data_IF_846523160531
#
_entry.id   IF_846523160531
#
_cell.length_a   1.000
_cell.length_b   1.000
_cell.length_c   1.000
_cell.angle_alpha   90.00
_cell.angle_beta   90.00
_cell.angle_gamma   90.00
#
_symmetry.space_group_name_H-M   'P 1'
#
loop_
_entity.id
_entity.type
_entity.pdbx_description
1 polymer ?
#
# COMPACT_ATOMS: atom_id res chain seq x y z
N UNK A 1 11.79 -22.23 12.01
CA UNK A 1 12.11 -20.98 12.24
C UNK A 1 11.76 -20.80 13.90
N UNK A 2 10.83 -21.22 14.99
CA UNK A 2 11.40 -20.65 16.38
C UNK A 2 12.27 -21.66 16.76
N UNK A 3 12.59 -22.97 16.46
CA UNK A 3 14.17 -23.76 17.04
C UNK A 3 15.41 -22.63 16.90
N UNK A 4 15.29 -22.20 15.55
CA UNK A 4 16.24 -20.86 15.71
C UNK A 4 16.45 -19.91 16.42
N UNK A 5 15.17 -18.92 16.86
CA UNK A 5 14.98 -18.13 17.35
C UNK A 5 15.22 -18.23 18.78
N UNK A 6 15.01 -19.63 19.33
CA UNK A 6 15.60 -19.89 20.61
C UNK A 6 16.84 -20.22 20.99
N UNK A 7 17.78 -20.64 20.15
CA UNK A 7 18.52 -21.58 20.23
C UNK A 7 19.36 -20.20 20.11
N UNK A 8 19.67 -18.69 20.02
CA UNK A 8 19.99 -18.01 19.76
C UNK A 8 19.70 -16.94 20.68
N UNK A 9 18.69 -16.90 21.33
CA UNK A 9 18.29 -16.19 22.35
C UNK A 9 17.15 -14.46 21.82
N UNK A 10 17.18 -14.90 20.24
CA UNK A 10 16.22 -13.79 19.80
C UNK A 10 15.12 -13.47 19.90
N UNK A 11 14.57 -12.22 20.19
CA UNK A 11 13.17 -11.86 20.57
C UNK A 11 12.76 -11.60 18.87
N UNK A 12 11.40 -11.98 18.97
CA UNK A 12 10.90 -11.73 17.67
C UNK A 12 9.42 -10.97 17.98
N UNK A 13 9.47 -9.99 17.40
CA UNK A 13 7.97 -8.64 17.71
C UNK A 13 7.52 -8.69 16.35
N UNK A 14 6.08 -8.68 16.30
CA UNK A 14 5.58 -8.80 15.02
C UNK A 14 4.02 -7.72 15.39
N UNK A 15 3.97 -6.88 14.50
CA UNK A 15 2.75 -6.12 14.33
C UNK A 15 2.56 -5.71 12.89
N UNK A 16 1.05 -6.11 13.05
CA UNK A 16 0.12 -6.30 11.32
C UNK A 16 -0.03 -5.04 11.36
N UNK A 17 -1.51 -5.17 11.26
CA UNK A 17 -2.59 -3.85 11.43
C UNK A 17 -2.41 -2.58 12.12
N UNK A 18 -1.70 -2.52 13.66
CA UNK A 18 -1.54 -1.55 14.04
C UNK A 18 0.03 -1.02 13.26
N UNK A 19 0.65 -1.49 12.31
CA UNK A 19 2.02 -0.77 11.70
C UNK A 19 1.40 -0.13 10.39
N UNK A 20 0.04 -1.06 9.79
CA UNK A 20 -0.67 -0.52 8.65
C UNK A 20 -0.82 0.74 8.63
N UNK A 21 -1.67 0.87 9.85
CA UNK A 21 -2.46 1.74 10.04
C UNK A 21 -2.15 2.76 10.85
N UNK A 22 -0.88 3.13 11.47
CA UNK A 22 0.03 4.00 11.88
C UNK A 22 0.09 5.62 11.05
N UNK A 23 -0.47 6.40 11.75
CA UNK A 23 -0.81 7.52 10.83
C UNK A 23 0.73 8.47 9.94
N UNK A 24 1.83 8.44 10.89
CA UNK A 24 3.03 8.94 11.04
C UNK A 24 3.94 7.94 10.00
N UNK A 25 3.98 6.76 10.26
CA UNK A 25 4.78 5.49 9.60
C UNK A 25 4.54 4.57 8.81
N UNK A 26 3.21 4.43 9.14
CA UNK A 26 2.69 3.05 9.11
C UNK A 26 2.48 2.67 7.22
N UNK A 27 2.88 1.96 6.93
CA UNK A 27 2.34 1.47 5.28
C UNK A 27 1.30 2.23 4.85
N UNK A 28 0.51 2.54 4.59
CA UNK A 28 -0.51 3.11 4.31
C UNK A 28 0.16 4.70 3.96
N UNK A 29 0.21 5.02 4.98
CA UNK A 29 0.71 6.42 5.37
C UNK A 29 1.58 6.85 4.47
N UNK A 30 2.88 6.16 4.51
CA UNK A 30 4.32 5.97 3.93
C UNK A 30 3.85 6.52 2.37
N UNK A 31 3.27 5.00 1.53
CA UNK A 31 2.37 5.29 0.50
C UNK A 31 1.73 6.29 -0.20
N UNK A 32 0.90 6.93 0.72
CA UNK A 32 0.23 8.10 0.83
C UNK A 32 1.16 8.95 0.30
N UNK A 33 2.13 9.45 1.16
CA UNK A 33 3.32 10.68 1.25
C UNK A 33 3.92 10.39 -0.01
N UNK A 34 4.33 9.25 -0.56
CA UNK A 34 5.33 8.97 -1.47
C UNK A 34 4.70 9.44 -2.81
N UNK A 35 3.21 8.99 -3.10
CA UNK A 35 2.22 9.20 -4.28
C UNK A 35 2.03 10.71 -4.22
N UNK A 36 2.27 11.77 -2.84
CA UNK A 36 2.29 13.19 -2.96
C UNK A 36 0.39 13.39 -2.64
N UNK A 37 -0.01 12.45 -2.41
CA UNK A 37 -1.55 12.84 -2.01
C UNK A 37 -2.05 13.77 -0.80
N UNK A 38 -3.16 14.81 -1.14
CA UNK A 38 -3.58 15.73 -0.40
C UNK A 38 -4.70 15.17 0.30
N UNK A 39 -5.13 15.76 0.99
CA UNK A 39 -6.92 15.61 1.73
C UNK A 39 -6.85 13.99 2.13
N UNK A 40 -5.78 13.89 2.79
CA UNK A 40 -6.49 12.27 2.87
C UNK A 40 -7.58 12.06 3.91
N UNK A 41 -8.05 11.08 4.01
CA UNK A 41 -9.56 10.52 4.95
C UNK A 41 -9.04 9.20 4.87
N UNK A 42 -9.36 8.50 6.17
CA UNK A 42 -9.01 7.18 6.35
C UNK A 42 -10.74 6.25 6.24
N UNK A 43 -10.68 5.28 5.24
CA UNK A 43 -12.46 4.82 4.79
C UNK A 43 -11.85 3.33 5.13
N UNK A 44 -13.42 2.41 4.81
CA UNK A 44 -12.86 1.31 5.00
C UNK A 44 -13.62 0.44 6.07
N UNK A 45 -13.64 -0.77 5.89
CA UNK A 45 -13.80 -1.56 7.33
C UNK A 45 -12.76 -1.26 8.84
N UNK A 46 -13.13 -1.24 9.49
CA UNK A 46 -11.73 -0.38 10.46
C UNK A 46 -10.66 0.73 10.40
N UNK A 47 -10.99 1.21 9.27
CA UNK A 47 -10.39 2.63 8.97
C UNK A 47 -9.05 2.64 8.21
N UNK A 48 -8.69 1.32 7.79
CA UNK A 48 -7.33 0.89 7.79
C UNK A 48 -6.90 1.40 5.61
N UNK A 49 -7.71 1.78 4.65
CA UNK A 49 -7.27 2.31 3.86
C UNK A 49 -7.79 3.44 3.87
N UNK A 50 -7.04 4.72 2.89
CA UNK A 50 -6.77 6.23 3.22
C UNK A 50 -7.10 6.34 1.37
N UNK A 51 -8.30 7.00 1.36
CA UNK A 51 -8.33 8.15 0.37
C UNK A 51 -7.60 9.36 0.21
N UNK A 52 -7.22 9.97 -0.84
CA UNK A 52 -6.88 11.45 -1.14
C UNK A 52 -6.60 11.83 -2.66
N UNK A 53 -6.20 13.20 -2.99
CA UNK A 53 -6.02 13.39 -4.30
C UNK A 53 -4.69 13.39 -4.88
N UNK A 54 -4.65 13.24 -6.06
CA UNK A 54 -3.57 13.85 -6.66
C UNK A 54 -3.49 15.58 -6.72
N UNK A 55 -2.49 16.29 -6.44
CA UNK A 55 -3.01 17.53 -7.11
C UNK A 55 -3.08 18.32 -8.24
N UNK A 56 -2.96 17.17 -9.32
CA UNK A 56 -3.21 17.68 -10.73
C UNK A 56 -4.02 15.78 -11.00
N UNK A 57 -5.00 15.72 -11.98
CA UNK A 57 -5.22 14.71 -12.65
C UNK A 57 -4.38 14.10 -13.53
N UNK A 58 -4.15 12.31 -13.52
CA UNK A 58 -3.07 11.74 -14.57
C UNK A 58 -3.78 11.18 -15.38
N UNK A 59 -2.78 10.67 -16.80
CA UNK A 59 -3.53 9.29 -16.87
C UNK A 59 -3.41 7.73 -16.23
N UNK A 60 -3.89 6.83 -16.34
CA UNK A 60 -3.86 5.72 -16.23
C UNK A 60 -2.31 5.02 -16.14
N UNK A 61 -1.79 5.18 -17.00
CA UNK A 61 -0.43 4.82 -17.71
C UNK A 61 0.81 5.09 -16.63
N UNK A 62 0.48 7.19 -16.41
CA UNK A 62 1.43 8.05 -15.66
C UNK A 62 1.27 7.03 -14.18
N UNK A 63 -0.01 6.97 -13.20
CA UNK A 63 0.34 6.54 -12.00
C UNK A 63 0.92 5.31 -12.38
N UNK A 64 0.63 4.48 -12.89
CA UNK A 64 1.33 3.32 -12.96
C UNK A 64 2.75 2.70 -12.81
N UNK A 65 3.33 3.99 -14.09
CA UNK A 65 4.79 3.91 -14.21
C UNK A 65 5.48 4.46 -12.43
N UNK A 66 4.97 5.79 -12.01
CA UNK A 66 5.00 6.08 -10.66
C UNK A 66 5.19 5.12 -9.43
N UNK A 67 4.58 4.38 -10.16
CA UNK A 67 4.10 3.13 -8.52
C UNK A 67 5.34 2.40 -9.04
N UNK A 68 5.78 2.18 -10.49
CA UNK A 68 7.09 1.37 -10.86
C UNK A 68 7.79 1.81 -10.11
N UNK A 69 8.29 2.92 -10.60
CA UNK A 69 9.71 3.81 -10.03
C UNK A 69 9.71 3.53 -8.20
N UNK A 70 8.53 3.94 -7.91
CA UNK A 70 8.47 3.96 -6.25
C UNK A 70 8.50 2.63 -5.36
N UNK A 71 8.02 1.37 -6.20
CA UNK A 71 7.83 -0.19 -5.58
C UNK A 71 9.18 -0.53 -6.31
N UNK A 72 9.82 -0.28 -7.51
CA UNK A 72 10.64 -1.38 -8.08
C UNK A 72 10.04 -2.64 -8.63
N UNK A 73 8.31 -2.41 -8.96
CA UNK A 73 7.75 -3.38 -9.14
C UNK A 73 6.13 -2.77 -10.60
N UNK A 74 6.85 -3.28 -11.78
CA UNK A 74 5.28 -3.12 -12.39
C UNK A 74 4.10 -3.55 -11.86
N UNK A 75 3.42 -2.77 -11.80
CA UNK A 75 1.69 -3.45 -11.24
C UNK A 75 1.05 -3.57 -12.19
N UNK A 76 0.04 -4.63 -11.93
CA UNK A 76 -0.44 -5.09 -12.61
C UNK A 76 -1.53 -4.03 -13.01
N UNK A 77 -2.26 -3.70 -13.87
CA UNK A 77 -3.42 -2.65 -13.68
C UNK A 77 -4.98 -3.47 -14.68
N UNK A 78 -5.68 -3.23 -13.95
CA UNK A 78 -7.48 -3.44 -14.46
C UNK A 78 -8.20 -2.58 -14.62
N UNK A 79 -9.20 -2.28 -15.77
CA UNK A 79 -10.49 -1.62 -15.28
C UNK A 79 -10.32 -0.36 -16.50
N UNK A 80 -11.01 0.84 -16.95
CA UNK A 80 -11.11 1.82 -17.91
C UNK A 80 -9.18 2.55 -17.96
N UNK A 81 -8.33 2.14 -19.39
CA UNK A 81 -7.13 2.68 -19.91
C UNK A 81 -7.32 4.24 -19.58
N UNK A 82 -8.11 4.90 -20.80
CA UNK A 82 -8.76 5.82 -21.44
C UNK A 82 -9.44 7.02 -20.48
N UNK A 83 -9.15 6.77 -18.66
CA UNK A 83 -9.41 7.43 -17.75
C UNK A 83 -8.87 8.90 -17.05
N UNK A 84 -8.63 9.66 -16.17
CA UNK A 84 -8.35 10.66 -15.48
C UNK A 84 -7.98 10.08 -14.12
N UNK A 85 -7.54 9.99 -13.20
CA UNK A 85 -6.56 9.47 -11.99
C UNK A 85 -6.53 10.56 -11.53
N UNK A 86 -7.55 11.09 -10.04
CA UNK A 86 -6.96 12.09 -9.27
C UNK A 86 -7.59 11.50 -7.78
N UNK A 87 -8.81 11.27 -7.80
CA UNK A 87 -9.29 10.58 -6.45
C UNK A 87 -8.42 9.14 -6.07
N UNK A 88 -7.65 8.63 -5.46
CA UNK A 88 -7.62 7.69 -5.41
C UNK A 88 -7.69 6.74 -3.34
N UNK A 89 -8.04 5.34 -3.80
CA UNK A 89 -7.98 5.09 -2.60
C UNK A 89 -7.20 4.04 -2.79
N UNK A 90 -6.07 3.78 -1.26
CA UNK A 90 -5.40 2.86 -1.18
C UNK A 90 -5.63 1.72 -0.05
N UNK A 91 -4.79 0.80 -0.09
CA UNK A 91 -4.52 0.05 1.34
C UNK A 91 -3.32 -0.98 0.99
N UNK A 92 -2.57 -0.98 1.40
CA UNK A 92 -1.33 -2.09 1.12
C UNK A 92 -1.48 -3.84 1.59
N UNK A 93 -0.52 -4.57 0.69
CA UNK A 93 -0.66 -5.65 1.05
C UNK A 93 -1.82 -6.35 0.15
N UNK A 94 -2.90 -7.81 0.93
CA UNK A 94 -3.85 -8.27 0.36
C UNK A 94 -5.12 -7.47 0.76
N UNK A 95 -5.23 -6.29 0.34
CA UNK A 95 -6.55 -5.71 0.71
C UNK A 95 -7.49 -5.07 -0.69
N UNK A 96 -7.30 -6.70 -1.74
CA UNK A 96 -8.23 -6.12 -2.95
C UNK A 96 -9.48 -6.24 -3.00
N UNK A 97 -9.65 -6.33 -1.39
CA UNK A 97 -11.86 -6.34 -1.52
C UNK A 97 -11.85 -5.34 -1.20
N UNK A 98 -11.26 -4.20 -1.06
CA UNK A 98 -11.61 -2.74 -0.46
C UNK A 98 -11.58 -2.04 -1.95
N UNK A 99 -11.75 -2.95 -2.80
CA UNK A 99 -12.11 -1.97 -4.10
C UNK A 99 -13.48 -1.85 -4.51
N UNK A 100 -14.24 -2.59 -3.88
CA UNK A 100 -16.18 -2.54 -3.32
C UNK A 100 -16.49 -1.13 -2.47
N UNK A 101 -15.49 -0.62 -1.51
CA UNK A 101 -15.48 0.44 -0.97
C UNK A 101 -15.16 1.54 -1.34
N UNK A 102 -13.87 1.36 -2.28
CA UNK A 102 -13.84 2.50 -3.16
C UNK A 102 -14.14 2.74 -4.17
N UNK A 103 -15.25 2.26 -4.86
CA UNK A 103 -16.47 1.88 -5.59
C UNK A 103 -17.43 2.76 -5.33
N UNK A 104 -17.96 2.77 -3.67
CA UNK A 104 -19.21 3.48 -3.36
C UNK A 104 -18.68 4.83 -3.10
N UNK A 105 -17.49 5.03 -2.71
CA UNK A 105 -17.02 6.67 -2.48
C UNK A 105 -16.53 6.83 -3.77
N UNK A 106 -17.01 6.36 -4.81
CA UNK A 106 -16.68 7.30 -6.20
C UNK A 106 -15.25 7.52 -6.70
N UNK A 107 -14.10 7.06 -6.20
CA UNK A 107 -12.90 6.84 -6.43
C UNK A 107 -12.37 6.50 -7.90
N UNK A 108 -11.37 7.27 -8.47
CA UNK A 108 -11.09 6.86 -9.76
C UNK A 108 -10.23 5.84 -9.77
N UNK A 109 -9.48 5.58 -9.25
CA UNK A 109 -8.40 4.10 -8.83
C UNK A 109 -8.57 3.86 -7.18
N UNK A 110 -8.62 2.74 -7.02
CA UNK A 110 -7.76 1.47 -6.36
C UNK A 110 -6.75 1.06 -5.94
N UNK A 111 -5.69 1.22 -5.16
CA UNK A 111 -4.49 0.42 -4.82
C UNK A 111 -4.18 -0.18 -3.92
N UNK A 112 -3.79 -1.53 -4.11
CA UNK A 112 -3.62 -2.65 -3.31
C UNK A 112 -2.37 -3.18 -3.33
N UNK A 113 -1.63 -4.35 -2.87
CA UNK A 113 -0.47 -5.49 -3.17
C UNK A 113 -0.99 -6.34 -3.94
N UNK A 114 -2.01 -7.63 -3.99
CA UNK A 114 -2.58 -8.67 -4.34
C UNK A 114 -3.42 -8.20 -5.29
N UNK A 115 -4.30 -9.15 -5.54
CA UNK A 115 -5.62 -8.89 -6.65
C UNK A 115 -6.03 -10.27 -6.41
N UNK A 116 -7.35 -10.65 -6.79
CA UNK A 116 -8.12 -11.68 -7.17
C UNK A 116 -9.38 -11.42 -8.49
N UNK A 117 -9.35 -12.48 -9.20
CA UNK A 117 -10.37 -12.54 -10.60
C UNK A 117 -11.36 -11.80 -10.18
N UNK A 118 -12.02 -11.64 -8.84
CA UNK A 118 -13.43 -10.88 -9.17
C UNK A 118 -12.96 -9.22 -8.60
N UNK A 119 -12.04 -8.89 -8.62
CA UNK A 119 -11.17 -7.69 -8.61
C UNK A 119 -10.96 -7.26 -9.89
N UNK A 120 -10.40 -8.17 -10.36
CA UNK A 120 -10.69 -8.04 -12.44
C UNK A 120 -12.36 -6.82 -13.11
N UNK A 121 -12.97 -8.28 -12.70
CA UNK A 121 -14.73 -7.94 -12.34
C UNK A 121 -14.60 -6.68 -12.44
N UNK A 122 -15.32 -6.59 -11.03
CA UNK A 122 -15.28 -5.24 -10.62
C UNK A 122 -14.91 -4.19 -11.15
N UNK A 123 -13.55 -4.03 -11.35
CA UNK A 123 -12.74 -2.94 -11.82
C UNK A 123 -13.31 -2.75 -12.82
N UNK A 124 -13.78 -3.52 -13.95
CA UNK A 124 -14.28 -3.22 -15.74
C UNK A 124 -15.79 -2.90 -15.64
N UNK A 125 -16.38 -3.29 -14.75
CA UNK A 125 -17.88 -3.55 -14.26
C UNK A 125 -18.19 -1.94 -14.07
N UNK A 126 -17.69 -1.29 -12.83
CA UNK A 126 -17.88 -0.78 -12.12
C UNK A 126 -16.70 0.98 -12.51
N UNK A 127 -15.89 0.32 -13.74
CA UNK A 127 -15.35 1.75 -14.01
C UNK A 127 -14.17 2.48 -13.27
N UNK A 128 -13.80 1.68 -12.15
CA UNK A 128 -12.92 1.79 -11.20
C UNK A 128 -11.15 1.54 -12.39
N UNK A 129 -10.29 2.09 -11.85
CA UNK A 129 -8.77 1.46 -12.03
C UNK A 129 -8.31 0.64 -10.66
N UNK A 130 -8.01 -0.01 -11.31
CA UNK A 130 -7.43 -1.35 -9.86
C UNK A 130 -5.87 -1.10 -10.51
N UNK A 131 -5.00 -1.19 -9.28
CA UNK A 131 -3.78 -1.12 -9.74
C UNK A 131 -2.98 -2.30 -8.48
N UNK A 132 -2.60 -3.82 -8.74
CA UNK A 132 -2.12 -4.60 -7.90
C UNK A 132 -0.52 -4.06 -7.67
N UNK A 133 -0.22 -3.70 -6.56
CA UNK A 133 1.60 -3.13 -6.78
C UNK A 133 2.27 -4.12 -5.77
N UNK A 134 1.87 -5.30 -5.33
CA UNK A 134 2.56 -6.60 -5.13
C UNK A 134 2.38 -5.75 -3.47
N UNK A 135 2.22 -7.44 -2.77
CA UNK A 135 2.23 -7.01 -1.21
C UNK A 135 3.53 -6.78 -0.83
N UNK A 136 4.56 -7.38 -0.75
CA UNK A 136 6.18 -7.48 -0.26
C UNK A 136 6.21 -6.26 -0.64
N UNK A 137 6.07 -5.20 -1.93
CA UNK A 137 6.46 -4.43 -2.40
C UNK A 137 5.97 -3.07 -1.66
N UNK A 138 4.33 -2.96 -1.39
CA UNK A 138 3.99 -2.51 -0.59
C UNK A 138 3.76 -1.93 0.92
N UNK A 139 4.58 -2.55 1.32
CA UNK A 139 4.72 -3.03 3.04
C UNK A 139 6.23 -3.38 3.46
N UNK A 140 6.87 -2.73 2.65
CA UNK A 140 8.62 -2.45 3.03
C UNK A 140 8.36 -1.39 4.02
N UNK A 141 7.66 -0.41 3.49
CA UNK A 141 8.18 1.34 4.51
C UNK A 141 7.50 1.21 5.69
N UNK A 142 6.84 0.56 6.14
CA UNK A 142 6.13 1.13 7.79
C UNK A 142 7.24 -0.15 8.75
N UNK A 143 7.94 -0.93 8.37
CA UNK A 143 8.90 -1.68 9.36
C UNK A 143 9.73 -0.85 8.99
N UNK A 144 10.34 -0.28 7.59
CA UNK A 144 11.65 0.36 7.86
C UNK A 144 11.74 1.65 8.22
N UNK A 145 10.70 2.29 8.36
CA UNK A 145 10.28 3.70 9.14
C UNK A 145 10.39 3.39 10.61
N UNK A 146 9.36 2.59 11.19
CA UNK A 146 9.58 1.79 12.08
C UNK A 146 11.04 1.76 12.68
N UNK A 147 11.88 1.03 12.26
CA UNK A 147 13.22 0.80 12.79
C UNK A 147 14.09 2.35 12.54
N UNK A 148 13.90 3.29 11.96
CA UNK A 148 14.61 4.72 11.76
C UNK A 148 13.92 5.24 12.96
N UNK A 149 12.99 5.05 13.59
CA UNK A 149 12.35 5.82 14.82
C UNK A 149 12.59 5.14 16.33
N UNK A 150 13.33 3.91 15.92
CA UNK A 150 13.89 3.05 17.05
C UNK A 150 15.09 3.76 17.36
N UNK A 151 16.36 3.62 16.21
CA UNK A 151 17.45 4.47 15.97
C UNK A 151 17.16 6.28 16.76
N UNK A 152 16.31 6.60 15.87
CA UNK A 152 15.94 7.81 16.71
C UNK A 152 15.86 8.69 18.18
N UNK A 153 15.12 7.91 18.70
CA UNK A 153 13.55 7.54 19.98
C UNK A 153 15.07 7.22 20.84
N UNK A 154 15.88 5.59 20.88
CA UNK A 154 15.96 4.85 21.55
C UNK A 154 17.85 4.76 21.51
N UNK A 155 18.31 5.01 20.05
CA UNK A 155 20.04 4.99 19.80
C UNK A 155 19.78 3.69 19.68
N UNK A 156 19.18 2.36 19.32
CA UNK A 156 19.76 1.23 19.07
C UNK A 156 19.98 1.06 17.52
N UNK A 157 20.95 0.07 17.19
CA UNK A 157 21.42 -0.38 16.15
C UNK A 157 20.40 -0.94 15.54
N UNK A 158 19.70 -0.55 14.16
CA UNK A 158 19.01 -1.40 13.55
C UNK A 158 19.23 -1.21 12.12
N UNK A 159 19.13 -2.46 11.47
CA UNK A 159 19.37 -2.82 9.96
C UNK A 159 18.04 -3.44 9.26
N UNK A 160 17.34 -2.91 8.89
CA UNK A 160 16.44 -3.46 8.01
C UNK A 160 16.75 -4.13 6.85
N UNK A 161 16.25 -5.50 6.36
CA UNK A 161 16.55 -6.62 5.51
C UNK A 161 15.86 -6.58 4.75
N UNK A 162 15.36 -6.53 3.47
CA UNK A 162 14.40 -6.48 2.36
C UNK A 162 14.89 -7.88 1.68
N UNK A 163 14.24 -8.96 1.99
CA UNK A 163 14.24 -10.23 1.56
C UNK A 163 13.30 -9.96 0.06
N UNK A 164 13.11 -10.17 -0.92
CA UNK A 164 12.58 -9.81 -1.76
C UNK A 164 11.46 -10.94 -1.81
N UNK A 165 10.42 -10.44 -2.30
CA UNK A 165 9.08 -11.86 -2.34
C UNK A 165 8.57 -11.00 -3.57
N UNK A 166 7.87 -12.07 -4.74
CA UNK A 166 7.54 -11.84 -6.10
C UNK A 166 5.71 -11.58 -5.78
N UNK A 167 5.16 -12.03 -4.75
CA UNK A 167 4.25 -11.28 -4.37
C UNK A 167 4.22 -10.11 -3.83
#
# INVERSE_FOLDING_TARGET
RIARLIKHDINLLAYHLPLDAQPEFGNNAALSEQLGLECIVPFGAKRLSLAGELPAPVAVSHLGGTLEQLLGRTPLIVGPQDKAIQRIGLCTGGAQDGIVEAVQMGLDAFISGEISERTTHIAREEGIVYYAAGHHATEREGVRRLGLKLVEQFGLEVRFVDIANPV
#
